data_IF_945365296822
#
_entry.id   IF_945365296822
#
_cell.length_a   1.000
_cell.length_b   1.000
_cell.length_c   1.000
_cell.angle_alpha   90.00
_cell.angle_beta   90.00
_cell.angle_gamma   90.00
#
_symmetry.space_group_name_H-M   'P 1'
#
loop_
_entity.id
_entity.type
_entity.pdbx_description
1 polymer ?
#
# COMPACT_ATOMS: atom_id res chain seq x y z
N UNK A 1 -25.06 27.99 -29.47
CA UNK A 1 -24.83 27.95 -27.91
C UNK A 1 -25.73 26.62 -27.56
N UNK A 2 -25.07 25.41 -27.63
CA UNK A 2 -25.10 24.16 -26.89
C UNK A 2 -25.25 24.63 -25.11
N UNK A 3 -25.99 24.35 -24.47
CA UNK A 3 -26.29 24.32 -22.87
C UNK A 3 -25.52 22.99 -22.58
N UNK A 4 -24.22 23.58 -21.99
CA UNK A 4 -23.76 22.29 -21.09
C UNK A 4 -24.31 21.52 -20.00
N UNK A 5 -25.09 20.50 -20.05
CA UNK A 5 -25.59 20.02 -19.18
C UNK A 5 -25.25 19.13 -18.16
N UNK A 6 -25.05 18.98 -16.90
CA UNK A 6 -24.05 18.05 -16.11
C UNK A 6 -24.35 16.91 -15.67
N UNK A 7 -23.72 15.95 -15.73
CA UNK A 7 -24.41 14.31 -15.73
C UNK A 7 -23.88 13.68 -14.52
N UNK A 8 -24.61 13.21 -13.95
CA UNK A 8 -24.33 12.19 -12.58
C UNK A 8 -23.19 11.33 -13.31
N UNK A 9 -22.03 11.36 -12.50
CA UNK A 9 -20.47 10.22 -13.02
C UNK A 9 -21.15 9.09 -12.87
N UNK A 10 -21.92 8.49 -11.51
CA UNK A 10 -22.45 7.10 -10.87
C UNK A 10 -23.72 6.68 -12.27
N UNK A 11 -24.47 7.20 -12.74
CA UNK A 11 -25.74 6.80 -13.14
C UNK A 11 -26.13 7.30 -14.66
N UNK A 12 -25.49 8.20 -14.70
CA UNK A 12 -25.23 9.20 -15.95
C UNK A 12 -26.71 10.20 -16.68
N UNK A 13 -27.22 10.26 -15.22
CA UNK A 13 -28.32 11.41 -14.98
C UNK A 13 -27.87 12.68 -15.05
N UNK A 14 -29.12 13.20 -15.68
CA UNK A 14 -28.72 14.86 -15.99
C UNK A 14 -28.80 15.70 -15.25
N UNK A 15 -28.42 16.65 -14.51
CA UNK A 15 -28.66 17.47 -13.74
C UNK A 15 -29.19 18.81 -14.01
N UNK A 16 -30.48 19.12 -14.38
CA UNK A 16 -30.52 20.47 -15.24
C UNK A 16 -30.24 21.66 -14.04
N UNK A 17 -30.43 21.28 -13.03
CA UNK A 17 -30.24 22.49 -11.68
C UNK A 17 -28.86 22.95 -11.70
N UNK A 18 -27.53 22.00 -12.05
CA UNK A 18 -26.40 22.29 -12.12
C UNK A 18 -25.74 22.84 -13.24
N UNK A 19 -24.44 24.18 -13.11
CA UNK A 19 -24.01 23.94 -13.72
C UNK A 19 -22.70 23.46 -13.85
N UNK A 20 -21.90 23.75 -15.08
CA UNK A 20 -20.05 23.28 -15.03
C UNK A 20 -19.53 24.47 -13.91
N UNK A 21 -19.06 23.93 -12.98
CA UNK A 21 -18.19 24.84 -12.16
C UNK A 21 -18.60 25.42 -10.95
N UNK A 22 -19.99 24.79 -10.64
CA UNK A 22 -20.64 25.09 -9.38
C UNK A 22 -19.87 24.86 -8.20
N UNK A 23 -19.60 26.07 -7.50
CA UNK A 23 -18.59 24.96 -6.01
C UNK A 23 -19.69 23.93 -5.27
N UNK A 24 -19.02 22.73 -4.64
CA UNK A 24 -18.93 21.80 -3.80
C UNK A 24 -20.53 21.79 -2.96
N UNK A 25 -20.13 23.13 -2.13
CA UNK A 25 -21.15 22.87 -1.33
C UNK A 25 -22.55 23.57 -1.55
N UNK A 26 -22.99 23.58 -3.08
CA UNK A 26 -23.97 23.69 -3.78
C UNK A 26 -24.42 22.46 -4.32
N UNK A 27 -23.74 21.23 -4.77
CA UNK A 27 -24.14 20.20 -4.88
C UNK A 27 -25.22 19.91 -4.51
N UNK A 28 -26.30 19.41 -5.22
CA UNK A 28 -27.48 18.65 -4.93
C UNK A 28 -27.60 17.13 -5.00
N UNK A 29 -27.85 15.98 -3.80
CA UNK A 29 -27.72 14.90 -4.07
C UNK A 29 -28.08 14.17 -5.56
N UNK A 30 -27.65 13.79 -6.51
CA UNK A 30 -28.49 13.00 -7.92
C UNK A 30 -29.65 12.33 -7.52
N UNK A 31 -30.47 13.11 -8.33
CA UNK A 31 -32.14 12.60 -7.87
C UNK A 31 -32.17 11.10 -7.91
N UNK A 32 -31.57 10.50 -8.95
CA UNK A 32 -31.54 8.87 -9.36
C UNK A 32 -31.19 8.03 -7.84
N UNK A 33 -29.57 8.46 -7.73
CA UNK A 33 -28.55 7.33 -7.27
C UNK A 33 -28.42 7.94 -5.55
N UNK A 34 -28.10 9.21 -5.33
CA UNK A 34 -27.68 10.18 -4.11
C UNK A 34 -26.09 10.36 -4.78
N UNK A 35 -25.46 10.35 -5.49
CA UNK A 35 -24.61 10.33 -5.49
C UNK A 35 -24.18 11.99 -6.10
N UNK A 36 -23.10 12.28 -5.18
CA UNK A 36 -22.49 13.80 -5.42
C UNK A 36 -21.66 14.20 -6.54
N UNK A 37 -21.10 12.82 -7.50
CA UNK A 37 -19.93 13.09 -8.34
C UNK A 37 -20.60 13.27 -9.73
N UNK A 38 -19.80 14.20 -10.41
CA UNK A 38 -20.33 14.84 -11.64
C UNK A 38 -19.31 14.36 -13.02
N UNK A 39 -20.20 13.85 -14.09
CA UNK A 39 -19.09 13.89 -15.62
C UNK A 39 -19.24 15.53 -15.74
N UNK A 40 -18.33 16.10 -16.02
CA UNK A 40 -18.54 17.31 -17.02
C UNK A 40 -17.75 17.51 -18.06
N UNK A 41 -18.23 17.47 -19.16
CA UNK A 41 -18.07 17.27 -20.73
C UNK A 41 -16.48 18.05 -20.88
N UNK A 42 -15.63 17.34 -21.38
CA UNK A 42 -14.79 17.67 -22.11
C UNK A 42 -14.22 18.76 -22.63
N UNK A 43 -15.27 19.99 -22.17
CA UNK A 43 -14.81 21.00 -23.66
C UNK A 43 -14.91 22.35 -22.49
N UNK A 44 -14.75 22.37 -21.50
CA UNK A 44 -15.00 23.42 -20.77
C UNK A 44 -14.00 23.98 -19.63
N UNK A 45 -12.64 23.87 -20.37
CA UNK A 45 -11.59 24.05 -19.64
C UNK A 45 -10.44 25.15 -20.31
N UNK A 46 -11.31 26.49 -20.53
CA UNK A 46 -10.32 27.15 -20.99
C UNK A 46 -8.54 27.28 -20.36
N UNK A 47 -8.29 27.14 -21.07
CA UNK A 47 -6.70 26.56 -20.85
C UNK A 47 -6.46 28.33 -20.23
N UNK A 48 -6.28 28.71 -18.97
CA UNK A 48 -5.13 29.84 -18.77
C UNK A 48 -4.08 29.10 -17.70
N UNK A 49 -3.21 29.04 -18.36
CA UNK A 49 -1.42 28.91 -18.37
C UNK A 49 -1.49 28.62 -17.06
N UNK A 50 -1.87 27.00 -16.52
CA UNK A 50 -1.19 26.10 -16.09
C UNK A 50 0.16 25.59 -16.78
N UNK A 51 1.17 26.29 -16.72
CA UNK A 51 2.33 25.52 -17.01
C UNK A 51 2.49 24.23 -16.30
N UNK A 52 2.95 23.12 -17.57
CA UNK A 52 2.80 22.19 -16.64
C UNK A 52 3.77 21.68 -16.20
N UNK A 53 3.54 21.76 -14.88
CA UNK A 53 4.07 21.01 -13.33
C UNK A 53 3.78 19.59 -13.75
N UNK A 54 4.74 19.11 -14.43
CA UNK A 54 4.84 18.17 -14.72
C UNK A 54 5.61 17.86 -13.40
N UNK A 55 3.95 17.58 -12.03
CA UNK A 55 4.53 16.74 -10.90
C UNK A 55 5.14 15.39 -11.53
N UNK A 56 6.56 15.79 -11.42
CA UNK A 56 6.63 14.02 -10.83
C UNK A 56 6.08 13.70 -9.94
N UNK A 57 5.44 12.92 -10.10
CA UNK A 57 4.20 12.60 -8.69
C UNK A 57 5.37 11.24 -8.43
N UNK A 58 5.88 11.55 -7.21
CA UNK A 58 6.77 10.83 -6.53
C UNK A 58 5.84 9.47 -6.24
N UNK A 59 6.16 8.74 -6.74
CA UNK A 59 5.31 7.74 -6.18
C UNK A 59 5.96 7.53 -4.87
N UNK A 60 5.02 7.80 -4.18
CA UNK A 60 5.86 7.86 -2.38
C UNK A 60 4.81 5.90 -2.19
N UNK A 61 6.12 5.36 -1.89
CA UNK A 61 6.11 4.07 -1.87
C UNK A 61 5.13 3.92 -0.59
N UNK A 62 4.53 2.82 -1.07
CA UNK A 62 3.30 2.36 0.47
C UNK A 62 3.83 2.30 1.70
N UNK A 63 5.15 1.16 1.46
CA UNK A 63 5.66 0.46 2.61
C UNK A 63 6.68 1.59 2.95
N UNK A 64 7.24 2.70 2.71
CA UNK A 64 8.08 3.45 2.92
C UNK A 64 7.52 4.31 3.75
N UNK A 65 6.03 4.45 3.43
CA UNK A 65 4.69 5.68 4.48
C UNK A 65 4.62 4.98 5.93
N UNK A 66 4.85 3.65 5.34
CA UNK A 66 4.18 2.61 6.66
C UNK A 66 5.03 2.53 8.18
N UNK A 67 6.61 2.68 7.10
CA UNK A 67 7.62 2.58 7.87
C UNK A 67 7.79 3.79 8.92
N UNK A 68 7.36 4.61 8.80
CA UNK A 68 7.62 6.18 8.72
C UNK A 68 6.30 6.54 9.65
N UNK A 69 4.67 6.16 9.38
CA UNK A 69 3.95 5.89 10.50
C UNK A 69 4.18 4.69 11.77
N UNK A 70 5.29 3.91 11.34
CA UNK A 70 5.89 2.94 12.61
C UNK A 70 6.68 3.88 13.06
N UNK A 71 7.25 4.63 12.75
CA UNK A 71 8.13 5.80 13.63
C UNK A 71 7.42 6.71 14.20
N UNK A 72 6.82 6.99 13.76
CA UNK A 72 5.67 8.42 14.05
C UNK A 72 4.62 7.13 15.90
N UNK A 73 4.46 6.29 15.39
CA UNK A 73 3.64 5.69 16.53
C UNK A 73 4.66 5.27 18.00
N UNK A 74 5.77 5.13 17.11
CA UNK A 74 6.69 4.86 18.53
C UNK A 74 6.90 6.20 19.29
N UNK A 75 6.87 6.97 18.84
CA UNK A 75 7.27 8.57 19.05
C UNK A 75 5.61 8.83 19.95
N UNK A 76 4.56 8.55 19.58
CA UNK A 76 3.57 8.73 20.64
C UNK A 76 3.22 7.88 21.39
N UNK A 77 3.94 6.83 22.07
CA UNK A 77 4.03 5.41 22.93
C UNK A 77 2.75 4.91 22.48
N UNK A 78 3.26 4.41 21.14
CA UNK A 78 1.82 3.49 20.38
C UNK A 78 2.19 2.24 19.97
N UNK A 79 3.27 1.36 21.19
CA UNK A 79 4.14 0.88 20.57
C UNK A 79 3.70 -0.68 19.80
N UNK A 80 2.29 -0.90 19.95
CA UNK A 80 1.96 -2.16 19.70
C UNK A 80 1.00 -1.92 18.49
N UNK A 81 0.75 -0.76 18.07
CA UNK A 81 0.38 -0.25 16.93
C UNK A 81 1.49 -0.42 15.72
N UNK A 82 2.79 -0.08 16.42
CA UNK A 82 3.87 0.05 15.72
C UNK A 82 4.23 -0.87 15.12
N UNK A 83 4.28 -1.81 16.41
CA UNK A 83 4.72 -3.54 15.44
C UNK A 83 3.98 -3.84 14.77
N UNK A 84 2.87 -3.46 14.59
CA UNK A 84 1.79 -4.21 13.40
C UNK A 84 1.93 -3.28 12.41
N UNK A 85 2.42 -2.09 12.21
CA UNK A 85 2.10 -1.20 11.02
C UNK A 85 3.71 -1.49 10.61
N UNK A 86 4.85 -1.97 11.36
CA UNK A 86 5.98 -1.96 10.51
C UNK A 86 6.10 -3.47 10.13
N UNK A 87 5.45 -4.45 10.15
CA UNK A 87 5.00 -6.03 10.10
C UNK A 87 3.97 -5.63 8.57
N UNK A 88 2.84 -4.57 8.76
CA UNK A 88 2.56 -4.38 7.36
C UNK A 88 3.26 -3.90 6.14
N UNK A 89 4.29 -2.94 6.38
CA UNK A 89 5.33 -2.46 5.47
C UNK A 89 6.11 -3.92 4.78
N UNK A 90 6.03 -4.78 5.63
CA UNK A 90 7.21 -5.94 5.09
C UNK A 90 6.29 -6.69 3.93
N UNK A 91 4.79 -7.21 4.38
CA UNK A 91 3.87 -8.06 3.93
C UNK A 91 3.75 -6.86 2.80
N UNK A 92 3.54 -5.41 2.58
CA UNK A 92 3.25 -5.12 0.89
C UNK A 92 4.80 -4.98 -0.10
N UNK A 93 5.59 -4.98 1.02
CA UNK A 93 6.65 -4.92 -0.10
C UNK A 93 7.18 -6.41 -0.66
N UNK A 94 6.65 -7.35 0.14
CA UNK A 94 7.36 -8.59 -0.54
C UNK A 94 5.35 -8.63 -1.49
N UNK A 95 4.56 -8.85 -1.45
CA UNK A 95 3.51 -8.73 -2.04
C UNK A 95 4.10 -7.80 -3.53
N UNK A 96 4.61 -6.52 -3.80
CA UNK A 96 5.12 -6.02 -4.48
C UNK A 96 6.15 -6.70 -5.11
N UNK A 97 7.48 -7.49 -4.79
CA UNK A 97 8.42 -7.97 -5.14
C UNK A 97 8.14 -8.79 -6.09
N UNK A 98 6.86 -9.99 -5.40
CA UNK A 98 6.16 -10.99 -6.10
C UNK A 98 5.23 -10.87 -7.43
N UNK A 99 4.98 -9.66 -7.16
CA UNK A 99 3.85 -8.94 -8.42
C UNK A 99 5.23 -8.73 -9.63
N UNK A 100 5.95 -7.82 -9.31
CA UNK A 100 6.96 -7.98 -9.93
C UNK A 100 7.65 -8.74 -10.80
N UNK A 101 7.66 -9.82 -9.90
CA UNK A 101 8.49 -11.12 -10.68
C UNK A 101 7.44 -11.90 -11.19
N UNK A 102 6.08 -12.05 -11.21
CA UNK A 102 4.92 -12.43 -12.00
C UNK A 102 4.83 -11.60 -13.54
N UNK A 103 5.52 -10.24 -13.72
CA UNK A 103 5.44 -9.37 -14.68
C UNK A 103 6.93 -10.44 -15.81
N UNK A 104 8.11 -9.93 -14.95
CA UNK A 104 9.20 -10.03 -15.44
C UNK A 104 9.16 -11.99 -16.29
N UNK A 105 8.28 -12.43 -15.64
CA UNK A 105 8.14 -14.07 -15.95
C UNK A 105 7.09 -14.42 -17.00
N UNK A 106 6.43 -13.34 -17.32
CA UNK A 106 4.89 -13.22 -18.34
C UNK A 106 4.00 -14.37 -17.45
N UNK A 107 3.63 -14.46 -16.07
CA UNK A 107 2.85 -15.48 -15.56
C UNK A 107 2.07 -14.50 -15.11
N UNK A 108 1.94 -12.82 -15.29
CA UNK A 108 0.70 -12.09 -14.63
C UNK A 108 -0.69 -12.42 -14.61
N UNK A 109 -0.71 -13.55 -15.20
CA UNK A 109 -2.46 -13.78 -15.50
C UNK A 109 -2.84 -14.46 -14.08
N UNK A 110 -1.60 -15.09 -13.33
CA UNK A 110 -1.65 -16.07 -12.58
C UNK A 110 -1.96 -15.44 -11.26
N UNK A 111 -1.47 -13.82 -11.15
CA UNK A 111 -1.31 -13.06 -9.70
C UNK A 111 -2.13 -13.35 -8.72
N UNK A 112 -3.45 -12.87 -9.87
CA UNK A 112 -5.04 -13.02 -8.99
C UNK A 112 -5.18 -14.04 -8.05
N UNK A 113 -5.09 -15.25 -8.94
CA UNK A 113 -5.63 -16.71 -8.22
C UNK A 113 -4.26 -17.14 -7.23
N UNK A 114 -3.12 -16.26 -7.30
CA UNK A 114 -2.16 -16.90 -6.26
C UNK A 114 -2.51 -15.69 -5.23
N UNK A 115 -2.63 -14.08 -5.42
CA UNK A 115 -3.19 -13.38 -4.12
C UNK A 115 -4.02 -14.14 -3.20
N UNK A 116 -4.81 -14.61 -4.11
CA UNK A 116 -6.61 -15.08 -3.34
C UNK A 116 -5.73 -16.33 -2.58
N UNK A 117 -4.81 -17.07 -2.72
CA UNK A 117 -4.38 -18.37 -2.07
C UNK A 117 -3.33 -17.93 -1.20
N UNK A 118 -2.41 -17.42 -1.66
CA UNK A 118 -0.97 -16.64 -0.81
C UNK A 118 -1.55 -15.59 -0.08
N UNK A 119 -2.39 -15.81 1.00
CA UNK A 119 -2.16 -14.28 2.17
C UNK A 119 -0.45 -14.31 2.65
N UNK A 120 0.31 -12.96 1.78
CA UNK A 120 1.74 -12.75 2.16
C UNK A 120 1.48 -12.47 3.05
N UNK A 121 1.32 -13.01 4.78
CA UNK A 121 1.21 -12.74 6.27
C UNK A 121 2.73 -12.88 6.34
N UNK A 122 3.51 -13.57 6.20
CA UNK A 122 4.63 -13.98 6.51
C UNK A 122 5.27 -14.95 5.42
N UNK A 123 6.65 -14.14 5.22
CA UNK A 123 7.92 -15.38 4.46
C UNK A 123 8.36 -16.54 5.68
N UNK A 124 7.75 -16.57 6.62
CA UNK A 124 8.53 -17.41 7.97
C UNK A 124 8.05 -18.93 7.66
N UNK A 125 6.71 -18.90 7.01
CA UNK A 125 6.16 -20.30 6.49
C UNK A 125 6.57 -20.53 5.25
N UNK A 126 7.18 -21.75 5.45
CA UNK A 126 7.81 -22.78 4.91
C UNK A 126 7.59 -22.52 3.37
N UNK A 127 5.88 -22.94 3.25
CA UNK A 127 5.41 -22.88 1.79
C UNK A 127 5.26 -21.49 1.27
N UNK A 128 4.95 -20.67 1.86
CA UNK A 128 5.12 -19.11 1.28
C UNK A 128 6.60 -18.62 1.06
N UNK A 129 7.78 -18.78 2.13
CA UNK A 129 8.93 -18.49 1.39
C UNK A 129 9.29 -19.64 0.22
N UNK A 130 9.25 -20.95 0.11
CA UNK A 130 10.02 -21.49 -0.45
C UNK A 130 9.49 -20.88 -1.80
N UNK A 131 8.21 -20.92 -2.11
CA UNK A 131 7.12 -20.03 -3.55
C UNK A 131 7.80 -19.05 -3.66
N UNK A 132 8.18 -18.19 -2.90
CA UNK A 132 8.61 -16.64 -3.28
C UNK A 132 10.18 -16.69 -3.58
N UNK A 133 11.25 -17.75 -3.42
CA UNK A 133 12.25 -17.67 -3.32
C UNK A 133 12.17 -18.45 -4.98
N UNK A 134 11.30 -19.25 -5.32
CA UNK A 134 11.40 -20.10 -6.48
C UNK A 134 11.14 -18.78 -7.40
N UNK A 135 9.54 -18.24 -7.46
CA UNK A 135 9.21 -16.97 -8.05
C UNK A 135 10.04 -15.94 -8.34
N UNK A 136 11.11 -15.68 -7.39
CA UNK A 136 11.78 -14.09 -7.19
C UNK A 136 13.00 -14.85 -7.45
N UNK A 137 13.08 -15.91 -7.50
CA UNK A 137 14.90 -16.68 -7.94
C UNK A 137 15.78 -15.96 -6.15
N UNK A 138 15.19 -15.84 -5.12
CA UNK A 138 16.19 -15.10 -4.19
C UNK A 138 16.70 -16.30 -3.30
N UNK A 139 17.51 -17.03 -3.90
CA UNK A 139 17.95 -17.91 -2.62
C UNK A 139 18.79 -17.59 -1.39
N UNK A 140 19.47 -16.33 -1.36
CA UNK A 140 19.91 -15.99 -0.03
C UNK A 140 18.93 -15.16 0.75
N UNK A 141 17.63 -14.74 0.48
CA UNK A 141 16.49 -14.35 1.97
C UNK A 141 16.80 -14.26 3.15
N UNK A 142 17.12 -15.94 3.19
CA UNK A 142 16.91 -16.92 5.11
C UNK A 142 18.73 -16.94 5.32
N UNK A 143 19.41 -16.16 4.44
CA UNK A 143 20.89 -15.99 4.62
C UNK A 143 21.34 -14.83 5.30
N UNK A 144 20.38 -13.46 5.08
CA UNK A 144 20.27 -12.55 5.97
C UNK A 144 20.26 -12.58 7.19
N UNK A 145 21.22 -10.91 7.48
CA UNK A 145 21.63 -10.94 8.83
C UNK A 145 20.18 -10.97 9.60
N UNK A 146 19.36 -10.25 9.22
CA UNK A 146 18.05 -10.12 9.80
C UNK A 146 16.99 -11.68 9.85
N UNK A 147 17.68 -12.16 9.27
CA UNK A 147 17.24 -13.83 9.65
C UNK A 147 17.18 -14.78 10.21
N UNK A 148 19.17 -14.17 10.67
CA UNK A 148 19.70 -15.49 11.28
C UNK A 148 20.26 -14.96 12.29
N UNK A 149 20.37 -13.74 12.61
CA UNK A 149 21.03 -13.37 14.02
C UNK A 149 20.12 -12.70 14.88
N UNK A 150 20.24 -12.82 16.19
CA UNK A 150 18.79 -12.02 17.09
C UNK A 150 19.42 -10.65 17.56
N UNK A 151 18.96 -10.27 17.20
CA UNK A 151 17.24 -10.77 17.27
C UNK A 151 16.79 -10.16 15.88
N UNK A 152 15.88 -11.69 15.72
CA UNK A 152 15.36 -12.16 14.18
C UNK A 152 14.26 -11.72 13.82
N UNK A 153 13.87 -11.69 12.52
CA UNK A 153 13.11 -11.71 11.16
C UNK A 153 11.75 -12.40 11.99
N UNK A 154 12.48 -13.84 12.93
CA UNK A 154 11.00 -14.42 13.12
C UNK A 154 10.69 -14.21 15.00
N UNK A 155 11.66 -13.96 15.64
CA UNK A 155 11.51 -13.18 17.06
C UNK A 155 10.28 -11.78 16.61
N UNK A 156 10.36 -11.54 15.67
CA UNK A 156 9.61 -10.00 15.66
C UNK A 156 8.58 -10.35 14.81
N UNK A 157 7.94 -11.11 14.39
CA UNK A 157 6.83 -11.25 13.88
C UNK A 157 6.04 -12.44 15.02
N UNK A 158 6.82 -13.15 16.22
CA UNK A 158 6.35 -14.16 17.01
C UNK A 158 5.55 -12.81 17.61
N UNK A 159 6.53 -11.28 18.38
CA UNK A 159 5.91 -10.08 18.74
C UNK A 159 4.61 -9.85 18.03
N UNK A 160 4.08 -9.72 16.87
CA UNK A 160 3.35 -8.91 15.99
C UNK A 160 2.27 -10.05 16.49
N UNK A 161 2.36 -11.32 16.20
CA UNK A 161 1.29 -12.54 16.58
C UNK A 161 0.51 -12.45 17.92
N UNK A 162 1.69 -11.92 18.53
CA UNK A 162 1.44 -11.82 20.29
C UNK A 162 0.64 -10.46 20.14
N UNK A 163 0.96 -9.76 19.92
CA UNK A 163 0.13 -8.55 20.33
C UNK A 163 -1.03 -8.21 19.53
N UNK A 164 -1.16 -9.13 18.11
CA UNK A 164 -2.88 -9.27 17.29
C UNK A 164 -3.10 -10.00 18.12
N UNK A 165 -2.91 -11.35 18.75
CA UNK A 165 -3.90 -12.47 18.93
C UNK A 165 -3.94 -12.29 20.46
N UNK A 166 -2.89 -12.02 21.17
CA UNK A 166 -3.07 -12.36 22.63
C UNK A 166 -3.19 -11.13 23.43
N UNK A 167 -3.55 -9.72 22.78
CA UNK A 167 -3.78 -8.20 23.16
C UNK A 167 -2.16 -8.08 24.19
N UNK A 168 -0.82 -8.51 23.81
CA UNK A 168 0.01 -8.43 24.90
C UNK A 168 0.24 -6.86 24.31
N UNK A 169 0.75 -5.67 25.22
CA UNK A 169 1.21 -4.98 25.18
C UNK A 169 2.56 -4.48 24.61
N UNK A 170 2.74 -4.21 23.27
CA UNK A 170 4.37 -3.90 23.47
C UNK A 170 5.23 -3.05 23.91
N UNK A 171 6.65 -3.47 24.54
CA UNK A 171 7.25 -2.22 24.95
C UNK A 171 7.70 -1.62 24.32
N UNK A 172 8.79 0.09 24.61
CA UNK A 172 9.55 0.69 23.47
C UNK A 172 10.26 -0.12 22.93
N UNK A 173 11.23 -0.76 23.64
CA UNK A 173 12.60 -1.80 23.26
C UNK A 173 11.83 -2.55 22.02
N UNK A 174 10.89 -3.60 22.24
CA UNK A 174 10.04 -4.03 21.22
C UNK A 174 9.93 -3.63 19.94
N UNK A 175 9.27 -2.25 20.29
CA UNK A 175 8.95 -1.82 18.63
C UNK A 175 9.87 -1.37 18.32
N UNK A 176 11.25 -0.53 18.78
CA UNK A 176 12.11 -0.24 18.01
C UNK A 176 13.01 -1.03 17.53
N UNK A 177 13.44 -2.16 17.86
CA UNK A 177 14.08 -3.46 17.43
C UNK A 177 12.82 -4.17 16.63
N UNK A 178 11.46 -4.34 16.54
CA UNK A 178 10.66 -4.88 15.24
C UNK A 178 11.12 -3.49 14.13
N UNK A 179 11.12 -2.48 14.45
CA UNK A 179 11.28 -1.09 13.61
C UNK A 179 12.68 -1.19 12.78
N UNK A 180 13.39 -1.68 13.22
CA UNK A 180 14.80 -2.07 12.27
C UNK A 180 15.07 -3.15 11.91
N UNK A 181 14.35 -4.55 12.15
CA UNK A 181 14.30 -5.61 11.68
C UNK A 181 13.84 -5.37 10.29
N UNK A 182 12.24 -4.21 10.54
CA UNK A 182 11.28 -4.35 9.64
C UNK A 182 12.09 -3.38 8.40
N UNK A 183 13.24 -2.34 8.61
CA UNK A 183 13.97 -1.55 7.97
C UNK A 183 14.93 -2.47 7.30
N UNK A 184 15.74 -3.46 8.33
CA UNK A 184 16.82 -3.97 7.38
C UNK A 184 16.44 -5.06 6.24
N UNK A 185 14.80 -6.10 6.43
CA UNK A 185 13.87 -6.66 5.46
C UNK A 185 13.59 -5.82 4.41
N UNK A 186 12.88 -4.83 4.67
CA UNK A 186 12.36 -3.74 3.50
C UNK A 186 13.78 -3.32 2.76
N UNK A 187 14.82 -2.61 2.92
CA UNK A 187 15.88 -2.50 2.43
C UNK A 187 16.63 -3.60 2.07
N UNK A 188 16.77 -4.91 2.13
CA UNK A 188 17.14 -6.11 1.33
C UNK A 188 16.08 -6.56 0.25
N UNK A 189 14.87 -6.36 0.39
CA UNK A 189 13.80 -6.52 -0.72
C UNK A 189 14.16 -5.28 -1.98
N UNK A 190 14.00 -4.64 -1.38
CA UNK A 190 14.14 -3.33 -2.18
C UNK A 190 15.61 -3.26 -2.86
N UNK A 191 16.82 -3.17 -2.50
CA UNK A 191 17.93 -3.48 -3.73
C UNK A 191 17.88 -5.00 -4.04
N UNK A 192 17.18 -5.74 -3.56
CA UNK A 192 17.44 -7.36 -4.32
C UNK A 192 16.07 -7.65 -5.27
N UNK A 193 15.20 -6.80 -5.65
CA UNK A 193 14.26 -6.82 -6.76
C UNK A 193 13.84 -5.65 -7.65
N UNK A 194 15.11 -4.81 -7.02
CA UNK A 194 15.03 -3.70 -8.09
C UNK A 194 13.79 -2.95 -7.48
N UNK A 195 13.17 -2.19 -6.30
CA UNK A 195 11.77 -1.95 -6.33
C UNK A 195 12.45 -0.15 -5.63
N UNK A 196 13.58 0.51 -5.64
CA UNK A 196 13.90 1.56 -5.20
C UNK A 196 13.47 2.62 -6.40
#
# INVERSE_FOLDING_TARGET
>A
MTDEVVECSNCGEKIPEEKPGDPLEKRKPCPKCGALNRSIPAGAVSFLGVASIVANAVIERHWTRLLETSKALIELEHFAPAVIVAHTACEVIVQRAASKAFQERKIADLEREFDAVCRWQSLLEKEHCKLFKKLTGDEKLTEQKFWKKQPTYKSSVERRNKVVHAGKDATKDEAEETLQICESFISYIEKTHGLE
#
